data_IF_685303417142
#
_entry.id   IF_685303417142
#
_cell.length_a   1.000
_cell.length_b   1.000
_cell.length_c   1.000
_cell.angle_alpha   90.00
_cell.angle_beta   90.00
_cell.angle_gamma   90.00
#
_symmetry.space_group_name_H-M   'P 1'
#
loop_
_entity.id
_entity.type
_entity.pdbx_description
1 polymer ?
#
# COMPACT_ATOMS: atom_id res chain seq x y z
N UNK A 1 3.69 15.20 8.41
CA UNK A 1 3.97 14.39 6.88
C UNK A 1 2.91 12.93 6.66
N UNK A 2 2.60 12.77 5.35
CA UNK A 2 2.00 11.45 5.26
C UNK A 2 2.85 10.83 4.66
N UNK A 3 3.13 9.33 4.97
CA UNK A 3 4.04 8.63 4.95
C UNK A 3 3.26 7.44 4.16
N UNK A 4 3.57 7.33 2.89
CA UNK A 4 3.49 6.02 1.88
C UNK A 4 4.97 5.61 1.46
N UNK A 5 4.59 4.14 0.60
CA UNK A 5 5.41 3.51 -0.11
C UNK A 5 5.14 3.61 -1.68
N UNK A 6 6.14 4.38 -2.59
CA UNK A 6 5.65 4.82 -4.10
C UNK A 6 4.70 5.87 -3.53
N UNK A 7 5.11 7.01 -3.06
CA UNK A 7 3.99 8.46 -2.77
C UNK A 7 3.96 8.44 -4.77
N UNK A 8 4.76 8.65 -5.53
CA UNK A 8 4.86 8.78 -6.73
C UNK A 8 3.35 8.91 -6.99
N UNK A 9 2.78 7.38 -6.78
CA UNK A 9 2.09 6.43 -7.67
C UNK A 9 0.74 7.02 -6.69
N UNK A 10 0.36 7.38 -5.20
CA UNK A 10 -0.83 7.92 -4.36
C UNK A 10 -0.76 9.16 -4.83
N UNK A 11 -0.09 10.46 -4.80
CA UNK A 11 0.01 11.15 -5.73
C UNK A 11 -0.62 11.67 -6.97
N UNK A 12 -0.44 10.92 -8.13
CA UNK A 12 -1.23 10.99 -9.00
C UNK A 12 -2.59 10.36 -9.10
N UNK A 13 -2.94 9.09 -7.96
CA UNK A 13 -4.40 9.04 -7.47
C UNK A 13 -5.12 10.38 -7.13
N UNK A 14 -4.49 11.10 -6.44
CA UNK A 14 -4.81 12.25 -5.54
C UNK A 14 -5.05 13.41 -6.27
N UNK A 15 -4.38 13.50 -7.52
CA UNK A 15 -4.73 14.18 -8.31
C UNK A 15 -5.57 13.96 -9.58
N UNK A 16 -6.01 12.64 -9.64
CA UNK A 16 -7.36 12.65 -10.35
C UNK A 16 -8.68 12.79 -9.34
N UNK A 17 -8.09 12.10 -8.29
CA UNK A 17 -9.36 12.69 -6.98
C UNK A 17 -9.69 13.92 -7.24
N UNK A 18 -8.51 15.37 -7.67
CA UNK A 18 -9.03 16.74 -7.80
C UNK A 18 -9.99 17.17 -8.81
N UNK A 19 -9.78 16.16 -9.91
CA UNK A 19 -10.81 16.29 -11.55
C UNK A 19 -11.94 15.78 -11.12
N UNK A 20 -11.76 14.89 -10.01
CA UNK A 20 -13.49 14.48 -10.28
C UNK A 20 -14.37 15.01 -8.64
N UNK A 21 -13.71 15.30 -7.48
CA UNK A 21 -13.82 15.83 -6.70
C UNK A 21 -13.56 17.30 -6.40
N UNK A 22 -13.47 18.50 -6.86
CA UNK A 22 -13.04 19.65 -6.73
C UNK A 22 -12.75 20.56 -5.48
N UNK A 23 -13.81 20.09 -4.50
CA UNK A 23 -14.23 20.78 -3.66
C UNK A 23 -13.21 20.03 -2.36
N UNK A 24 -12.11 19.60 -2.30
CA UNK A 24 -11.16 18.55 -1.72
C UNK A 24 -9.26 19.29 -2.54
N UNK A 25 -9.78 19.75 -2.71
CA UNK A 25 -8.41 19.96 -4.03
C UNK A 25 -7.39 20.61 -2.92
N UNK A 26 -8.24 21.20 -1.85
CA UNK A 26 -6.71 22.14 -0.79
C UNK A 26 -5.96 21.14 -0.10
N UNK A 27 -7.12 20.13 0.68
CA UNK A 27 -6.82 18.94 0.88
C UNK A 27 -5.57 18.12 0.79
N UNK A 28 -5.85 17.42 -1.02
CA UNK A 28 -5.11 16.86 -1.35
C UNK A 28 -4.18 17.25 -1.77
N UNK A 29 -3.70 18.13 -2.20
CA UNK A 29 -2.59 19.43 -2.19
C UNK A 29 -2.08 19.56 -1.29
N UNK A 30 -2.78 19.65 0.22
CA UNK A 30 -1.60 19.62 0.99
C UNK A 30 -1.03 18.24 1.72
N UNK A 31 -1.64 17.48 1.09
CA UNK A 31 -1.18 15.75 1.59
C UNK A 31 -0.14 15.61 0.24
N UNK A 32 -0.45 16.12 -1.22
CA UNK A 32 0.74 15.39 -1.79
C UNK A 32 1.52 16.27 -1.45
N UNK A 33 1.85 17.84 -1.29
CA UNK A 33 2.64 18.57 -0.73
C UNK A 33 3.85 18.22 0.62
N UNK A 34 2.99 17.40 1.25
CA UNK A 34 3.46 16.93 2.63
C UNK A 34 3.86 15.71 2.52
N UNK A 35 3.63 14.64 1.60
CA UNK A 35 4.14 13.51 1.16
C UNK A 35 5.39 13.50 1.58
N UNK A 36 5.92 12.10 2.49
CA UNK A 36 6.93 11.07 2.16
C UNK A 36 7.45 9.78 1.88
N UNK A 37 8.16 9.53 1.08
CA UNK A 37 8.08 8.16 0.78
C UNK A 37 8.94 7.21 0.95
N UNK A 38 8.55 6.34 1.89
CA UNK A 38 9.60 6.00 3.01
C UNK A 38 9.77 4.05 2.06
N UNK A 39 9.94 4.47 0.95
CA UNK A 39 10.61 3.34 -0.20
C UNK A 39 12.23 4.11 -0.20
N UNK A 40 11.77 5.20 -0.53
CA UNK A 40 12.59 5.69 -1.42
C UNK A 40 14.44 5.70 0.03
N UNK A 41 14.37 5.08 1.11
CA UNK A 41 15.27 4.81 2.23
C UNK A 41 15.75 3.68 1.46
N UNK A 42 14.85 2.72 1.19
CA UNK A 42 15.16 1.07 1.00
C UNK A 42 16.03 1.36 -0.64
N UNK A 43 15.72 2.12 -1.28
CA UNK A 43 16.61 2.35 -3.12
C UNK A 43 17.83 2.95 -2.35
N UNK A 44 18.15 3.61 -1.90
CA UNK A 44 19.32 4.28 -1.87
C UNK A 44 20.07 4.27 -0.39
N UNK A 45 19.41 3.76 0.96
CA UNK A 45 20.53 4.35 1.99
C UNK A 45 20.05 2.83 2.51
N UNK A 46 19.36 1.89 3.03
CA UNK A 46 18.99 0.48 3.07
C UNK A 46 18.81 -0.58 2.45
N UNK A 47 20.24 -1.20 1.74
CA UNK A 47 20.04 -2.16 0.97
C UNK A 47 20.56 -3.34 1.60
N UNK A 48 19.73 -4.70 1.46
CA UNK A 48 19.68 -5.97 1.62
C UNK A 48 19.69 -7.02 0.75
N UNK A 49 20.66 -7.68 0.87
CA UNK A 49 20.90 -9.07 -0.82
C UNK A 49 20.05 -9.41 -0.46
N UNK A 50 19.14 -9.87 0.74
CA UNK A 50 17.62 -10.62 1.03
C UNK A 50 16.50 -9.86 0.55
N UNK A 51 16.53 -8.81 -0.40
CA UNK A 51 15.83 -8.40 -0.76
C UNK A 51 15.50 -8.64 -2.17
N UNK A 52 16.04 -9.21 -2.62
CA UNK A 52 16.69 -9.70 -4.14
C UNK A 52 16.71 -8.39 -4.90
N UNK A 53 17.20 -7.84 -4.99
CA UNK A 53 16.74 -5.98 -5.63
C UNK A 53 15.51 -5.86 -5.78
N UNK A 54 14.64 -5.59 -4.94
CA UNK A 54 13.67 -5.44 -4.90
C UNK A 54 13.17 -4.48 -3.83
N UNK A 55 12.57 -3.15 -4.16
CA UNK A 55 12.15 -2.13 -2.89
C UNK A 55 10.25 -2.24 -2.98
N UNK A 56 9.82 -3.21 -3.13
CA UNK A 56 8.42 -3.64 -2.88
C UNK A 56 8.32 -4.06 -1.29
N UNK A 57 7.54 -3.57 -0.59
CA UNK A 57 7.12 -3.58 0.71
C UNK A 57 6.97 -5.06 1.11
N UNK A 58 6.56 -5.67 0.27
CA UNK A 58 6.40 -7.21 0.40
C UNK A 58 7.82 -7.98 0.37
N UNK A 59 8.91 -7.70 -0.11
CA UNK A 59 10.42 -8.27 0.06
C UNK A 59 11.08 -7.56 1.12
N UNK A 60 10.62 -6.60 1.75
CA UNK A 60 11.91 -5.75 2.43
C UNK A 60 11.03 -6.22 3.69
N UNK A 61 9.50 -5.88 4.13
CA UNK A 61 9.27 -6.22 5.46
C UNK A 61 9.12 -7.79 6.15
N UNK A 62 9.22 -8.85 5.07
CA UNK A 62 9.17 -10.17 6.23
C UNK A 62 10.92 -10.32 6.31
N UNK A 63 12.00 -9.48 5.87
CA UNK A 63 13.61 -9.71 6.30
C UNK A 63 14.22 -8.93 7.23
N UNK A 64 13.55 -7.63 7.60
CA UNK A 64 13.24 -6.69 8.82
C UNK A 64 12.30 -7.46 9.54
N UNK A 65 11.04 -7.55 9.78
CA UNK A 65 10.07 -7.86 10.53
C UNK A 65 9.69 -8.95 10.11
N UNK A 66 10.32 -10.36 10.18
CA UNK A 66 9.84 -11.64 10.07
C UNK A 66 8.22 -12.25 10.73
N UNK A 67 8.24 -11.75 11.97
CA UNK A 67 7.09 -12.02 12.04
C UNK A 67 5.46 -11.57 11.84
N UNK A 68 5.93 -10.44 10.47
CA UNK A 68 5.02 -10.08 9.60
C UNK A 68 5.13 -10.57 8.09
N UNK A 69 3.79 -11.17 7.68
CA UNK A 69 4.06 -11.70 6.40
C UNK A 69 2.33 -11.73 5.76
N UNK A 70 2.92 -11.25 4.47
CA UNK A 70 1.17 -11.52 3.33
C UNK A 70 0.69 -12.35 3.26
N UNK A 71 1.61 -13.80 3.17
CA UNK A 71 1.48 -15.66 3.17
C UNK A 71 0.03 -15.77 3.94
N UNK A 72 -0.44 -15.29 5.07
CA UNK A 72 -1.74 -15.99 5.39
C UNK A 72 -2.45 -15.38 4.81
N UNK A 73 -2.45 -14.18 3.96
CA UNK A 73 -4.06 -13.41 3.53
C UNK A 73 -4.04 -13.98 2.40
N UNK A 74 -5.56 -14.04 1.69
CA UNK A 74 -6.16 -14.64 0.58
C UNK A 74 -5.91 -13.42 -0.11
N UNK A 75 -5.71 -12.02 -0.19
CA UNK A 75 -5.11 -11.46 -1.35
C UNK A 75 -3.49 -10.90 -1.18
N UNK A 76 -2.82 -11.38 -2.18
CA UNK A 76 -1.60 -11.22 -1.96
C UNK A 76 -0.50 -10.02 -2.21
N UNK A 77 -1.28 -9.82 -3.74
CA UNK A 77 -0.91 -8.02 -3.80
C UNK A 77 -2.05 -7.31 -4.66
N UNK A 78 -1.65 -6.05 -4.80
CA UNK A 78 -2.07 -5.02 -5.41
C UNK A 78 -2.47 -5.68 -6.96
N UNK A 79 -2.18 -6.02 -7.51
CA UNK A 79 -3.01 -6.36 -8.27
C UNK A 79 -3.72 -7.45 -8.41
N UNK A 80 -4.04 -8.34 -7.52
CA UNK A 80 -4.96 -9.22 -7.05
C UNK A 80 -6.15 -8.55 -6.39
N UNK A 81 -5.45 -7.43 -5.54
CA UNK A 81 -6.88 -6.34 -4.89
C UNK A 81 -7.59 -5.59 -5.75
N UNK A 82 -6.95 -4.94 -7.04
CA UNK A 82 -7.29 -4.32 -8.26
C UNK A 82 -8.27 -5.28 -8.81
N UNK A 83 -7.92 -6.42 -9.10
CA UNK A 83 -8.79 -7.13 -10.00
C UNK A 83 -10.30 -7.66 -9.23
N UNK A 84 -9.69 -8.52 -8.04
CA UNK A 84 -11.09 -9.09 -6.99
C UNK A 84 -11.96 -7.85 -6.59
N UNK A 85 -11.06 -6.60 -6.49
CA UNK A 85 -12.10 -5.54 -6.27
C UNK A 85 -13.24 -4.99 -7.76
N UNK A 86 -12.65 -5.07 -8.99
CA UNK A 86 -13.14 -4.73 -9.81
C UNK A 86 -14.26 -5.64 -10.30
N UNK A 87 -13.83 -6.87 -9.92
CA UNK A 87 -15.12 -8.11 -10.74
C UNK A 87 -15.78 -7.97 -9.48
N UNK A 88 -15.95 -7.63 -8.03
CA UNK A 88 -17.00 -6.97 -7.19
C UNK A 88 -18.10 -6.02 -7.69
N UNK A 89 -17.45 -5.02 -8.18
CA UNK A 89 -18.57 -3.77 -8.56
C UNK A 89 -18.79 -3.75 -9.62
N UNK A 90 -17.90 -4.04 -10.84
CA UNK A 90 -18.77 -4.42 -11.97
C UNK A 90 -18.73 -5.26 -12.95
N UNK A 91 -19.10 -6.46 -12.09
CA UNK A 91 -18.99 -7.89 -12.67
C UNK A 91 -20.34 -8.29 -12.84
N UNK A 92 -21.33 -7.71 -13.08
CA UNK A 92 -23.12 -8.03 -13.02
C UNK A 92 -23.37 -9.83 -12.43
N UNK A 93 -22.34 -10.91 -13.31
CA UNK A 93 -22.64 -12.27 -12.59
C UNK A 93 -21.73 -12.64 -11.57
N UNK A 94 -21.14 -11.68 -10.70
CA UNK A 94 -20.07 -11.76 -9.75
C UNK A 94 -20.85 -13.21 -8.36
N UNK A 95 -20.39 -14.16 -8.42
CA UNK A 95 -20.87 -14.96 -8.04
C UNK A 95 -19.95 -15.56 -6.75
N UNK A 96 -19.13 -14.75 -6.25
CA UNK A 96 -18.37 -15.20 -5.12
C UNK A 96 -19.16 -14.44 -3.86
N UNK A 97 -18.72 -14.92 -2.42
CA UNK A 97 -19.12 -14.04 -1.57
C UNK A 97 -18.60 -12.90 -1.16
N UNK A 98 -19.55 -11.48 -1.40
CA UNK A 98 -19.17 -10.27 -1.31
C UNK A 98 -18.63 -9.64 -0.28
N UNK A 99 -19.29 -10.29 1.12
CA UNK A 99 -18.53 -10.28 2.57
C UNK A 99 -17.31 -11.04 3.01
N UNK A 100 -17.25 -12.12 2.65
CA UNK A 100 -16.04 -12.53 2.51
C UNK A 100 -14.96 -11.53 1.43
N UNK A 101 -14.97 -11.63 0.36
CA UNK A 101 -14.18 -11.13 -0.06
C UNK A 101 -13.64 -9.42 0.22
N UNK A 102 -14.84 -8.78 0.53
CA UNK A 102 -14.60 -7.28 1.63
C UNK A 102 -13.78 -7.65 2.71
N UNK A 103 -13.81 -9.07 3.09
CA UNK A 103 -12.84 -8.86 4.71
C UNK A 103 -11.30 -9.04 4.28
N UNK A 104 -11.08 -9.90 3.07
CA UNK A 104 -10.09 -10.16 2.65
C UNK A 104 -9.11 -8.94 2.06
N UNK A 105 -9.85 -7.99 1.40
CA UNK A 105 -9.71 -6.80 1.15
C UNK A 105 -9.16 -5.79 1.89
N UNK A 106 -10.13 -6.13 3.01
CA UNK A 106 -9.75 -4.95 4.14
C UNK A 106 -8.16 -5.93 5.03
N UNK A 107 -8.59 -6.77 5.29
CA UNK A 107 -7.37 -7.11 5.31
C UNK A 107 -5.94 -7.26 4.85
N UNK A 108 -5.97 -7.34 3.64
CA UNK A 108 -4.66 -6.55 2.86
C UNK A 108 -4.30 -5.33 3.01
N UNK A 109 -5.61 -4.02 2.88
CA UNK A 109 -5.48 -3.03 3.29
C UNK A 109 -4.92 -2.39 4.59
N UNK A 110 -5.44 -2.99 5.66
CA UNK A 110 -4.67 -3.24 7.13
C UNK A 110 -3.53 -3.62 7.09
N UNK A 111 -3.04 -4.60 6.39
CA UNK A 111 -1.73 -5.14 6.64
C UNK A 111 -0.57 -4.08 5.85
N UNK A 112 -1.09 -3.34 4.95
CA UNK A 112 -0.22 -2.92 4.06
C UNK A 112 0.24 -1.24 4.67
N UNK A 113 -0.76 -1.18 5.31
CA UNK A 113 -0.40 0.23 6.41
C UNK A 113 0.45 0.05 7.47
N UNK A 114 -0.37 -1.17 8.19
CA UNK A 114 0.93 -1.38 9.28
C UNK A 114 2.23 -1.90 9.12
N UNK A 115 2.38 -2.06 8.01
CA UNK A 115 3.72 -2.80 7.74
C UNK A 115 4.60 -1.20 7.30
N UNK A 116 4.03 -0.37 6.98
CA UNK A 116 4.73 1.20 6.42
C UNK A 116 4.62 1.74 8.11
N UNK A 117 3.85 1.57 9.15
CA UNK A 117 3.88 1.87 10.53
C UNK A 117 5.25 1.00 11.14
N UNK A 118 5.18 0.11 11.22
CA UNK A 118 6.13 -1.23 12.23
C UNK A 118 7.82 -0.72 10.90
N UNK A 119 7.79 -0.75 9.91
CA UNK A 119 9.00 -0.62 9.33
C UNK A 119 9.78 1.37 9.89
N UNK A 120 8.45 1.89 9.63
CA UNK A 120 8.92 3.60 10.56
C UNK A 120 9.51 3.11 11.82
N UNK A 121 8.77 2.71 12.32
CA UNK A 121 9.58 2.20 13.65
C UNK A 121 10.63 1.73 13.52
N UNK A 122 10.92 0.60 13.16
CA UNK A 122 12.37 -0.15 13.09
C UNK A 122 13.32 0.96 12.50
N UNK A 123 13.26 1.63 11.80
CA UNK A 123 13.90 2.97 10.99
C UNK A 123 14.34 3.85 12.40
N UNK A 124 13.48 4.08 12.90
CA UNK A 124 13.50 5.15 14.34
C UNK A 124 14.42 4.59 15.58
N UNK A 125 14.36 3.46 15.21
CA UNK A 125 15.04 2.99 16.30
C UNK A 125 16.25 2.75 16.47
N UNK A 126 17.08 2.48 15.37
CA UNK A 126 18.51 2.16 15.17
C UNK A 126 19.19 4.22 14.70
#
# INVERSE_FOLDING_TARGET
>A
TFISWHASFEMSRNKDMIEMLPQYENYLDYMNNNMFDLEDIFKTDYVDYKFHGSTSIKKVLPVLLPELSYDSLEVQNGTMALDVWGRMVLDDDFNEDKEEVRKNLLAYCELDTLAMVELYKFLNQK
#
